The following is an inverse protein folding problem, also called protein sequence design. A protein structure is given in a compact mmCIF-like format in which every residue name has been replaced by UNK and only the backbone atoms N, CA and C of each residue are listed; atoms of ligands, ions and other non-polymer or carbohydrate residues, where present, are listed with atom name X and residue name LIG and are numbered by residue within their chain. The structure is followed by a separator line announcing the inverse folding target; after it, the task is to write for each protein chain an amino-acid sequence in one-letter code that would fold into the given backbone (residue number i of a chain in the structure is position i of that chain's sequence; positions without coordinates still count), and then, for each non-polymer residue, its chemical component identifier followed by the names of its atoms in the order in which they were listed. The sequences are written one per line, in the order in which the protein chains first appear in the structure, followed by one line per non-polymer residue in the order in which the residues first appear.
data_IF_226542217520
#
_entry.id   IF_226542217520
#
_cell.length_a   1.000
_cell.length_b   1.000
_cell.length_c   1.000
_cell.angle_alpha   90.00
_cell.angle_beta   90.00
_cell.angle_gamma   90.00
#
_symmetry.space_group_name_H-M   'P 1'
#
loop_
_entity.id
_entity.type
_entity.pdbx_description
1 polymer ?
#
# COMPACT_ATOMS: atom_id res chain seq x y z
N UNK A 1 -20.86 13.03 19.96
CA UNK A 1 -20.92 13.43 17.97
C UNK A 1 -20.07 12.30 17.60
N UNK A 2 -20.74 12.28 16.29
CA UNK A 2 -19.96 10.42 15.83
C UNK A 2 -18.77 11.15 15.53
N UNK A 3 -17.63 9.87 15.22
CA UNK A 3 -16.34 10.40 15.18
C UNK A 3 -16.48 9.52 13.77
N UNK A 4 -15.16 10.61 13.00
CA UNK A 4 -14.62 10.50 11.79
C UNK A 4 -13.92 9.21 11.75
N UNK A 5 -13.93 8.88 10.57
CA UNK A 5 -12.99 7.18 10.08
C UNK A 5 -12.67 7.68 9.39
N UNK A 6 -11.20 6.90 9.11
CA UNK A 6 -10.27 6.84 8.04
C UNK A 6 -9.70 5.71 8.33
N UNK A 7 -9.33 5.22 6.72
CA UNK A 7 -8.50 4.12 6.61
C UNK A 7 -7.65 4.60 5.88
N UNK A 8 -6.11 4.04 6.54
CA UNK A 8 -5.01 4.89 5.84
C UNK A 8 -4.19 3.81 5.85
N UNK A 9 -3.71 3.59 3.99
CA UNK A 9 -2.74 2.05 3.87
C UNK A 9 -1.41 2.84 3.88
N UNK A 10 -0.34 2.61 4.26
CA UNK A 10 1.11 2.71 4.68
C UNK A 10 2.18 2.16 3.96
N UNK A 11 1.81 2.42 2.44
CA UNK A 11 2.40 1.36 1.66
C UNK A 11 3.91 1.83 1.72
N UNK A 12 4.82 1.08 1.61
CA UNK A 12 6.00 1.68 1.19
C UNK A 12 6.24 2.78 -0.69
N UNK A 13 5.58 1.56 -1.46
CA UNK A 13 5.65 3.16 -2.60
C UNK A 13 4.50 4.44 -2.77
N UNK A 14 3.54 4.23 -1.91
CA UNK A 14 2.33 5.14 -1.82
C UNK A 14 1.70 5.05 -0.58
N UNK A 15 1.38 6.07 0.20
CA UNK A 15 0.19 6.55 0.88
C UNK A 15 -1.08 6.43 0.42
N UNK A 16 -2.43 5.89 1.02
CA UNK A 16 -3.04 5.52 0.21
C UNK A 16 -4.30 5.67 1.61
N UNK A 17 -5.28 6.64 0.83
CA UNK A 17 -6.81 6.40 1.26
C UNK A 17 -7.79 5.91 0.69
N UNK A 18 -9.27 6.00 0.99
CA UNK A 18 -10.46 5.94 0.28
C UNK A 18 -10.55 6.84 -1.56
N UNK A 19 -10.17 7.96 -1.22
CA UNK A 19 -10.34 9.08 -2.34
C UNK A 19 -9.07 9.55 -2.62
N UNK A 20 -7.75 8.84 -2.02
CA UNK A 20 -6.14 9.19 -2.40
C UNK A 20 -5.19 8.48 -2.61
N UNK A 21 -4.15 8.77 -2.83
CA UNK A 21 -3.08 8.18 -2.93
C UNK A 21 -1.85 8.78 -3.96
N UNK A 22 -0.89 8.94 -2.97
CA UNK A 22 0.16 9.81 -3.72
C UNK A 22 1.51 9.23 -2.85
N UNK A 23 2.69 9.07 -3.79
CA UNK A 23 3.52 8.88 -3.37
C UNK A 23 4.40 9.13 -2.52
N UNK A 24 4.95 7.92 -1.02
CA UNK A 24 6.02 8.29 0.30
C UNK A 24 6.82 8.99 -0.01
N UNK A 25 6.74 10.14 -0.44
CA UNK A 25 7.96 11.25 -0.50
C UNK A 25 7.73 12.53 0.27
N UNK A 26 8.58 13.17 0.87
CA UNK A 26 8.88 13.97 1.58
C UNK A 26 10.05 15.41 1.58
N UNK A 27 9.86 16.41 1.21
CA UNK A 27 10.56 17.00 1.58
C UNK A 27 10.63 18.12 2.82
N UNK A 28 11.89 18.56 3.48
CA UNK A 28 11.32 19.38 4.91
C UNK A 28 12.31 20.67 4.65
N UNK A 29 11.59 21.50 5.19
CA UNK A 29 12.14 23.07 4.90
C UNK A 29 11.89 23.53 6.64
N UNK A 30 13.18 24.63 7.06
CA UNK A 30 12.59 25.01 7.94
C UNK A 30 12.33 26.73 8.24
N UNK A 31 12.01 26.72 6.59
CA UNK A 31 11.18 28.24 6.48
C UNK A 31 9.98 27.89 5.26
N UNK A 32 8.90 28.61 5.35
CA UNK A 32 7.45 27.93 4.60
C UNK A 32 8.37 28.39 2.94
N UNK A 33 8.29 27.12 1.96
CA UNK A 33 8.88 27.66 0.84
C UNK A 33 7.90 28.14 0.00
N UNK A 34 8.51 28.92 -1.16
CA UNK A 34 8.06 29.13 -2.41
C UNK A 34 6.74 28.29 -2.97
N UNK A 35 5.41 28.69 -2.84
CA UNK A 35 4.24 27.99 -3.41
C UNK A 35 4.92 27.72 -5.26
N UNK A 36 5.00 26.36 -5.90
CA UNK A 36 5.33 26.48 -7.14
C UNK A 36 4.17 25.48 -7.76
N UNK A 37 2.98 25.97 -8.44
CA UNK A 37 1.38 25.68 -8.71
C UNK A 37 0.38 25.27 -7.22
N UNK A 38 0.20 24.19 -7.46
CA UNK A 38 -1.21 23.84 -6.69
C UNK A 38 -0.75 22.86 -5.66
N UNK A 39 0.78 23.17 -5.15
CA UNK A 39 1.46 22.23 -4.14
C UNK A 39 0.72 22.60 -2.62
N UNK A 40 0.23 21.66 -1.91
CA UNK A 40 -0.13 21.20 -0.46
C UNK A 40 1.45 21.56 0.09
N UNK A 41 1.33 22.53 1.00
CA UNK A 41 2.57 23.01 1.63
C UNK A 41 1.84 22.28 3.15
N UNK A 42 2.54 21.36 4.08
CA UNK A 42 2.00 20.99 5.38
C UNK A 42 2.90 21.98 6.16
N UNK A 43 2.45 21.74 7.68
CA UNK A 43 3.40 23.20 8.49
C UNK A 43 3.03 22.42 10.10
N UNK A 44 3.65 21.46 10.64
CA UNK A 44 3.83 20.97 11.55
C UNK A 44 5.02 21.07 12.71
N UNK A 45 4.89 21.46 14.15
CA UNK A 45 6.18 21.93 14.92
C UNK A 45 6.80 22.86 14.19
N UNK A 46 6.60 24.03 13.81
CA UNK A 46 7.74 25.00 12.53
C UNK A 46 8.39 24.27 11.66
N UNK A 47 8.14 23.32 11.57
CA UNK A 47 8.78 22.78 10.22
C UNK A 47 7.65 22.45 8.86
N UNK A 48 8.22 23.06 8.15
CA UNK A 48 7.57 22.60 6.58
C UNK A 48 7.84 21.69 5.67
N UNK A 49 6.44 20.92 5.11
CA UNK A 49 6.78 20.09 4.32
C UNK A 49 6.00 20.27 2.96
N UNK A 50 6.56 19.52 1.75
CA UNK A 50 5.51 19.53 0.74
C UNK A 50 6.08 18.23 0.29
N UNK A 51 4.90 17.37 -0.19
CA UNK A 51 5.23 15.63 -0.92
C UNK A 51 5.70 15.91 -2.06
N UNK A 52 6.59 14.62 -2.50
CA UNK A 52 7.96 14.51 -3.41
C UNK A 52 7.39 13.34 -4.32
N UNK A 53 7.20 13.29 -5.26
CA UNK A 53 7.66 11.99 -6.25
C UNK A 53 8.71 11.35 -6.23
N UNK A 54 10.05 11.87 -6.32
CA UNK A 54 11.05 10.98 -5.25
C UNK A 54 10.59 10.12 -3.72
N UNK A 55 10.43 9.28 -4.29
CA UNK A 55 10.14 8.24 -2.64
C UNK A 55 11.33 7.80 -1.75
N UNK A 56 10.64 8.08 0.04
CA UNK A 56 11.44 7.46 0.67
C UNK A 56 12.03 6.54 0.40
N UNK A 57 13.47 5.64 1.11
CA UNK A 57 13.95 5.20 1.36
C UNK A 57 13.16 4.07 2.43
N UNK A 58 13.03 2.52 1.99
CA UNK A 58 12.24 1.54 2.73
C UNK A 58 12.80 1.35 3.90
N UNK A 59 11.58 1.60 4.72
CA UNK A 59 11.61 1.40 6.07
C UNK A 59 10.81 0.14 6.14
N UNK A 60 11.73 -0.63 6.78
CA UNK A 60 11.15 -2.14 8.03
C UNK A 60 10.22 -1.81 9.14
N UNK A 61 10.96 -0.51 9.85
CA UNK A 61 10.06 -0.01 10.73
C UNK A 61 9.40 1.56 10.66
N UNK A 62 8.15 1.69 9.97
CA UNK A 62 7.42 2.90 10.36
C UNK A 62 7.50 3.87 11.15
N UNK A 63 7.74 3.23 12.40
CA UNK A 63 7.61 4.33 13.79
C UNK A 63 9.17 5.14 13.75
N UNK A 64 10.29 4.81 13.21
CA UNK A 64 11.89 5.28 13.83
C UNK A 64 11.51 6.34 13.70
N UNK A 65 10.67 7.37 13.12
CA UNK A 65 10.70 8.55 12.81
C UNK A 65 9.66 9.51 12.87
N UNK A 66 9.33 10.21 11.76
CA UNK A 66 7.75 10.98 12.26
C UNK A 66 7.43 11.17 10.80
N UNK A 67 8.06 10.57 9.57
CA UNK A 67 7.75 10.21 8.50
C UNK A 67 6.57 10.20 7.82
N UNK A 68 6.16 9.06 8.40
CA UNK A 68 4.98 8.52 8.07
C UNK A 68 3.81 9.09 8.63
N UNK A 69 3.99 9.75 9.73
CA UNK A 69 3.04 10.47 10.72
C UNK A 69 2.77 11.71 10.10
N UNK A 70 3.34 12.53 9.48
CA UNK A 70 3.66 13.43 8.11
C UNK A 70 2.79 13.04 7.29
N UNK A 71 3.10 12.09 6.51
CA UNK A 71 2.15 11.47 5.37
C UNK A 71 1.00 11.37 5.82
N UNK A 72 0.40 10.83 7.50
CA UNK A 72 -0.55 10.41 7.87
C UNK A 72 -1.51 11.67 7.52
N UNK A 73 -0.83 12.77 8.45
CA UNK A 73 -1.56 14.77 8.19
C UNK A 73 -1.82 14.79 6.93
N UNK A 74 -1.24 14.49 6.04
CA UNK A 74 -1.27 14.74 4.80
C UNK A 74 -2.67 13.99 3.95
N UNK A 75 -2.47 13.04 4.21
CA UNK A 75 -3.36 11.90 3.82
C UNK A 75 -5.18 11.95 4.78
N UNK A 76 -5.12 12.39 5.87
CA UNK A 76 -6.46 13.16 6.56
C UNK A 76 -6.75 13.76 5.79
N UNK A 77 -6.05 15.36 5.39
CA UNK A 77 -6.35 15.95 5.07
C UNK A 77 -6.80 16.24 4.12
N UNK A 78 -6.25 15.72 2.95
CA UNK A 78 -6.53 15.64 1.62
C UNK A 78 -7.96 14.81 1.58
N UNK A 79 -7.99 13.45 2.20
CA UNK A 79 -9.51 12.51 2.07
C UNK A 79 -10.51 13.59 2.87
N UNK A 80 -10.01 14.08 3.76
CA UNK A 80 -11.65 15.34 4.73
C UNK A 80 -11.94 16.30 3.52
N UNK A 81 -10.69 16.73 2.71
CA UNK A 81 -11.12 18.03 1.45
C UNK A 81 -11.74 17.25 0.87
N UNK A 82 -11.76 15.73 0.13
CA UNK A 82 -12.42 14.95 -0.58
C UNK A 82 -13.47 14.49 -0.22
N UNK A 83 -13.97 14.36 0.98
CA UNK A 83 -15.27 13.79 1.51
C UNK A 83 -15.99 15.02 1.91
N UNK A 84 -15.94 16.44 1.61
CA UNK A 84 -16.32 17.74 2.03
C UNK A 84 -16.09 17.73 3.83
N UNK A 85 -15.55 17.02 4.60
CA UNK A 85 -15.79 16.76 5.81
C UNK A 85 -14.59 18.34 6.60
N UNK A 86 -14.50 18.58 7.83
CA UNK A 86 -13.82 19.75 8.55
C UNK A 86 -13.39 18.69 9.14
N UNK A 87 -11.89 18.49 9.51
CA UNK A 87 -11.36 17.75 10.74
C UNK A 87 -11.40 19.05 12.05
N UNK A 88 -11.39 19.99 11.74
CA UNK A 88 -11.31 21.05 13.26
C UNK A 88 -12.26 20.65 14.28
N UNK A 89 -11.61 20.54 15.42
CA UNK A 89 -12.73 20.40 16.64
C UNK A 89 -13.34 18.56 16.40
N UNK A 90 -12.95 17.75 15.42
CA UNK A 90 -13.69 16.63 15.31
C UNK A 90 -12.98 15.00 16.06
N UNK A 91 -13.21 13.90 16.83
CA UNK A 91 -12.70 12.91 17.07
C UNK A 91 -12.96 12.74 15.94
N UNK A 92 -11.47 11.80 15.78
CA UNK A 92 -10.76 10.93 14.42
C UNK A 92 -10.64 9.78 15.07
N UNK A 93 -11.07 8.33 14.58
CA UNK A 93 -10.42 7.18 14.58
C UNK A 93 -9.62 6.94 13.04
N UNK A 94 -8.31 5.86 12.80
CA UNK A 94 -7.63 5.30 12.39
C UNK A 94 -8.25 3.92 12.45
N UNK A 95 -8.17 3.38 10.45
CA UNK A 95 -8.07 1.58 10.45
C UNK A 95 -6.60 2.33 9.58
N UNK A 96 -5.51 1.45 10.03
CA UNK A 96 -4.27 1.19 9.75
C UNK A 96 -3.89 0.00 9.44
N UNK A 97 -2.85 -0.36 8.72
CA UNK A 97 -2.31 -2.10 8.33
C UNK A 97 -0.85 -1.94 8.51
N UNK A 98 -1.00 -2.91 8.73
CA UNK A 98 0.40 -3.98 8.71
C UNK A 98 0.80 -4.81 7.77
N UNK A 99 2.01 -5.15 7.00
CA UNK A 99 2.48 -6.39 6.49
C UNK A 99 1.92 -7.38 7.51
N UNK A 100 1.51 -8.81 6.69
CA UNK A 100 1.32 -10.02 7.64
C UNK A 100 2.08 -10.47 8.50
N UNK A 101 3.20 -10.65 7.86
CA UNK A 101 4.36 -11.05 8.90
C UNK A 101 5.26 -9.81 10.17
N UNK A 102 4.60 -8.73 9.94
CA UNK A 102 4.85 -7.61 11.17
C UNK A 102 4.10 -7.50 11.73
N UNK A 103 2.77 -7.82 11.54
CA UNK A 103 1.40 -7.71 12.60
C UNK A 103 1.74 -8.06 13.24
N UNK A 104 1.67 -9.49 13.64
CA UNK A 104 2.03 -9.80 15.34
C UNK A 104 3.07 -9.28 16.02
N UNK A 105 4.00 -8.96 15.54
CA UNK A 105 4.98 -7.60 16.74
C UNK A 105 4.72 -6.26 16.24
N UNK A 106 4.39 -5.63 15.58
CA UNK A 106 5.07 -4.72 15.38
C UNK A 106 3.42 -3.59 15.36
N UNK A 107 2.09 -4.14 15.32
CA UNK A 107 0.63 -3.67 15.79
C UNK A 107 0.40 -2.63 16.86
N UNK A 108 1.12 -3.21 17.88
CA UNK A 108 0.93 -2.59 19.19
C UNK A 108 1.82 -1.03 18.98
N UNK A 109 2.95 -1.65 19.29
CA UNK A 109 4.35 0.08 18.81
C UNK A 109 3.62 0.60 17.33
N UNK A 110 3.00 0.38 16.41
CA UNK A 110 2.22 1.12 15.70
C UNK A 110 1.17 1.99 16.04
N UNK A 111 0.07 1.35 16.03
CA UNK A 111 -0.74 2.11 17.17
C UNK A 111 -0.28 3.17 18.33
N UNK A 112 0.50 2.20 19.19
CA UNK A 112 1.04 3.34 19.94
C UNK A 112 2.04 4.92 19.35
N UNK A 113 2.77 4.46 18.71
CA UNK A 113 3.24 5.95 17.68
C UNK A 113 2.23 7.10 17.21
N UNK A 114 0.95 6.43 16.17
CA UNK A 114 -0.08 7.17 16.50
C UNK A 114 -0.78 8.15 17.66
N UNK A 115 -0.81 7.56 18.47
CA UNK A 115 -1.50 8.12 19.88
C UNK A 115 -0.60 8.50 21.00
N UNK A 116 1.00 8.23 20.57
CA UNK A 116 1.72 9.05 21.30
C UNK A 116 1.90 10.80 20.46
N UNK A 117 1.85 11.17 19.19
CA UNK A 117 1.86 11.78 18.75
C UNK A 117 0.89 12.70 18.67
N UNK A 118 -0.50 12.14 18.94
CA UNK A 118 -1.71 12.43 19.66
C UNK A 118 -2.33 12.55 21.10
N UNK A 119 -1.23 12.29 22.09
CA UNK A 119 -1.76 12.82 23.37
C UNK A 119 -2.29 14.39 23.89
N UNK A 120 -1.76 15.08 23.55
CA UNK A 120 -2.52 16.44 23.78
C UNK A 120 -2.87 17.09 22.21
N UNK A 121 -3.95 16.32 21.47
CA UNK A 121 -4.72 16.81 20.17
C UNK A 121 -3.38 17.04 19.14
N UNK A 122 -3.97 16.88 17.82
CA UNK A 122 -3.35 16.93 17.00
C UNK A 122 -3.49 18.30 16.08
N UNK A 123 -2.41 18.85 16.28
CA UNK A 123 -2.25 20.39 15.53
C UNK A 123 -1.84 20.54 14.35
N UNK A 124 -1.84 21.07 12.98
CA UNK A 124 -1.05 21.36 12.00
C UNK A 124 -1.66 22.32 10.81
N UNK A 125 -0.71 22.87 10.12
CA UNK A 125 -1.15 23.55 9.32
C UNK A 125 -1.34 23.31 7.66
N UNK A 126 -2.47 23.48 7.04
CA UNK A 126 -2.17 22.91 5.95
C UNK A 126 -2.79 24.10 4.81
N UNK A 127 -1.99 24.55 3.75
CA UNK A 127 -2.01 25.90 2.84
C UNK A 127 -2.11 27.31 4.07
N UNK A 128 -1.47 27.24 5.10
CA UNK A 128 -1.58 28.17 5.90
C UNK A 128 -2.95 27.90 6.43
N UNK A 129 -3.76 27.06 6.64
CA UNK A 129 -5.23 27.21 7.22
C UNK A 129 -5.15 26.36 8.71
N UNK A 130 -5.19 26.40 9.87
CA UNK A 130 -4.99 25.63 10.85
C UNK A 130 -5.78 24.43 10.73
N UNK A 131 -5.30 23.24 11.13
CA UNK A 131 -6.37 22.09 10.95
C UNK A 131 -5.98 21.34 12.50
N UNK A 132 -7.01 21.23 13.62
CA UNK A 132 -6.80 20.42 14.65
C UNK A 132 -8.04 19.46 15.19
N UNK A 133 -7.41 18.23 15.40
CA UNK A 133 -8.59 17.08 15.80
C UNK A 133 -8.04 16.52 16.61
N UNK A 134 -9.20 15.65 17.43
CA UNK A 134 -8.81 14.81 18.34
C UNK A 134 -8.13 13.38 17.97
N UNK A 135 -7.29 12.54 17.80
CA UNK A 135 -7.12 10.86 17.56
C UNK A 135 -7.47 10.20 18.65
N UNK A 136 -9.00 9.87 18.67
CA UNK A 136 -9.34 8.67 19.63
C UNK A 136 -8.83 7.10 20.09
N UNK A 137 -8.36 6.89 18.75
CA UNK A 137 -8.45 5.56 18.88
C UNK A 137 -7.42 4.66 17.18
N UNK A 138 -6.80 3.86 17.60
CA UNK A 138 -6.24 3.55 15.80
C UNK A 138 -6.29 2.04 16.12
N UNK A 139 -6.68 1.16 14.64
CA UNK A 139 -7.40 -0.10 14.78
C UNK A 139 -6.39 -0.32 13.20
N UNK A 140 -5.53 -1.13 14.26
CA UNK A 140 -4.10 -1.82 13.23
C UNK A 140 -4.90 -3.32 12.83
N UNK A 141 -4.93 -3.74 11.41
CA UNK A 141 -5.12 -4.54 11.02
C UNK A 141 -3.89 -5.13 10.01
N UNK A 142 -3.97 -6.86 9.80
CA UNK A 142 -3.33 -6.83 8.71
C UNK A 142 -3.50 -7.03 7.29
N UNK A 143 -2.78 -6.13 6.34
CA UNK A 143 -2.58 -6.16 5.13
C UNK A 143 -3.31 -7.18 4.36
N UNK A 144 -3.77 -7.26 3.08
CA UNK A 144 -4.65 -8.19 2.49
C UNK A 144 -5.79 -8.50 3.43
N UNK A 145 -5.70 -9.16 4.24
CA UNK A 145 -7.12 -9.38 5.20
C UNK A 145 -8.33 -8.38 4.76
N UNK A 146 -7.81 -6.91 5.26
CA UNK A 146 -9.22 -6.02 5.42
C UNK A 146 -9.31 -5.54 4.02
N UNK A 147 -8.51 -6.08 2.79
CA UNK A 147 -9.43 -5.82 1.40
C UNK A 147 -9.81 -6.91 0.63
N UNK A 148 -9.31 -8.05 0.98
CA UNK A 148 -10.20 -9.27 0.76
C UNK A 148 -11.71 -9.25 1.34
N UNK A 149 -11.86 -8.99 2.70
CA UNK A 149 -13.05 -9.29 3.58
C UNK A 149 -13.75 -8.09 2.91
N UNK A 150 -13.64 -7.29 2.19
CA UNK A 150 -14.50 -6.13 1.56
C UNK A 150 -14.69 -6.56 0.21
N UNK A 151 -13.85 -6.60 -0.76
CA UNK A 151 -14.03 -6.96 -2.09
C UNK A 151 -14.21 -8.41 -2.46
N UNK A 152 -14.00 -9.12 -1.81
CA UNK A 152 -14.06 -10.85 -2.22
C UNK A 152 -14.77 -11.42 -0.94
N UNK A 153 -15.84 -10.98 -0.28
CA UNK A 153 -16.43 -11.82 0.91
C UNK A 153 -17.36 -13.02 0.47
N UNK A 154 -17.66 -13.26 -1.05
CA UNK A 154 -18.35 -14.05 -1.43
C UNK A 154 -17.94 -15.37 -1.53
N UNK A 155 -16.55 -14.83 -2.37
CA UNK A 155 -14.91 -15.99 -2.33
C UNK A 155 -15.09 -16.46 -1.02
N UNK A 156 -14.65 -15.77 0.04
CA UNK A 156 -14.69 -16.34 1.57
C UNK A 156 -15.71 -17.16 2.00
N UNK A 157 -16.61 -16.72 2.09
CA UNK A 157 -18.24 -17.96 2.25
C UNK A 157 -17.89 -19.25 1.22
N UNK A 158 -17.67 -19.12 -0.01
CA UNK A 158 -17.96 -20.44 -0.86
C UNK A 158 -16.45 -21.39 -0.75
N UNK A 159 -15.19 -20.51 0.25
CA UNK A 159 -14.26 -21.63 -0.09
C UNK A 159 -13.48 -21.44 1.18
N UNK A 160 -13.11 -22.59 1.73
CA UNK A 160 -12.68 -22.91 2.84
C UNK A 160 -10.98 -22.08 3.47
N UNK A 161 -10.51 -21.95 2.28
CA UNK A 161 -9.00 -21.48 2.71
C UNK A 161 -8.83 -20.87 0.85
N UNK A 162 -8.23 -19.40 1.29
CA UNK A 162 -8.00 -18.61 -0.04
C UNK A 162 -6.32 -18.18 -0.13
N UNK A 163 -5.95 -17.90 -0.81
CA UNK A 163 -4.37 -17.02 -0.86
C UNK A 163 -4.45 -15.86 -0.88
N UNK A 164 -3.96 -15.03 -0.53
CA UNK A 164 -4.39 -13.47 -0.42
C UNK A 164 -2.30 -13.10 -0.55
N UNK A 165 -2.33 -12.50 -2.55
CA UNK A 165 -1.01 -12.27 -2.66
C UNK A 165 -1.16 -10.78 -2.91
N UNK A 166 -0.79 -9.68 -2.41
CA UNK A 166 -0.22 -8.27 -2.61
C UNK A 166 1.03 -8.34 -3.07
N UNK A 167 0.93 -7.67 -4.13
CA UNK A 167 2.46 -7.59 -4.99
C UNK A 167 2.59 -6.25 -4.98
N UNK A 168 3.11 -5.46 -3.97
CA UNK A 168 3.79 -4.06 -3.77
C UNK A 168 5.08 -3.45 -4.16
N UNK A 169 4.82 -2.30 -4.14
CA UNK A 169 6.18 -1.54 -4.56
C UNK A 169 7.53 -2.13 -4.02
N UNK A 170 7.77 -2.51 -2.85
CA UNK A 170 8.69 -3.09 -1.75
C UNK A 170 8.61 -4.63 -1.41
N UNK A 171 7.62 -5.01 -1.25
CA UNK A 171 6.96 -6.11 -0.90
C UNK A 171 5.86 -7.06 -1.67
N UNK A 172 5.81 -8.31 -1.45
CA UNK A 172 5.25 -9.57 -2.22
C UNK A 172 4.84 -10.10 -0.99
N UNK A 173 3.45 -9.55 -0.75
CA UNK A 173 3.19 -10.28 0.52
C UNK A 173 1.92 -11.53 0.30
N UNK A 174 2.12 -12.27 0.93
CA UNK A 174 1.06 -13.27 1.30
C UNK A 174 0.39 -13.77 2.44
N UNK A 175 -0.86 -14.01 2.98
CA UNK A 175 -1.73 -14.23 3.89
C UNK A 175 -2.35 -15.44 3.14
N UNK A 176 -2.65 -16.50 4.01
CA UNK A 176 -3.79 -17.14 3.90
C UNK A 176 -4.91 -16.90 5.02
N UNK A 177 -6.42 -17.10 3.92
CA UNK A 177 -7.63 -16.38 4.79
C UNK A 177 -8.08 -18.47 5.33
N UNK A 178 -8.22 -18.53 6.32
CA UNK A 178 -9.30 -20.13 6.67
C UNK A 178 -10.66 -20.00 7.53
N UNK A 179 -11.56 -20.52 6.61
CA UNK A 179 -12.94 -20.42 7.28
C UNK A 179 -13.53 -19.03 7.74
N UNK A 180 -12.87 -17.54 7.12
CA UNK A 180 -12.95 -16.58 6.96
C UNK A 180 -11.81 -15.60 7.91
N UNK A 181 -11.04 -16.47 8.50
CA UNK A 181 -9.92 -15.67 8.92
C UNK A 181 -8.30 -15.51 8.78
N UNK A 182 -7.90 -14.65 9.25
CA UNK A 182 -6.63 -14.69 8.75
C UNK A 182 -5.79 -15.77 9.57
N UNK A 183 -5.07 -16.71 8.80
CA UNK A 183 -4.20 -17.82 9.52
C UNK A 183 -2.79 -17.46 9.60
N UNK A 184 -2.62 -16.61 10.68
CA UNK A 184 -1.45 -16.32 10.79
C UNK A 184 0.14 -16.78 11.43
N UNK A 185 -0.08 -18.12 11.10
CA UNK A 185 0.82 -19.57 11.05
C UNK A 185 1.76 -19.64 9.68
N UNK A 186 0.70 -18.77 8.58
CA UNK A 186 0.98 -18.50 7.23
C UNK A 186 1.17 -17.48 6.58
N UNK A 187 2.14 -16.48 7.10
CA UNK A 187 2.40 -15.11 6.35
C UNK A 187 3.90 -14.74 6.35
N UNK A 188 3.72 -14.25 4.63
CA UNK A 188 4.95 -13.70 3.93
C UNK A 188 5.07 -12.73 4.18
N UNK A 189 6.49 -12.23 3.90
CA UNK A 189 6.31 -10.84 3.04
C UNK A 189 7.57 -10.37 2.82
N UNK A 190 7.98 -11.09 1.75
CA UNK A 190 9.18 -10.85 0.83
C UNK A 190 9.80 -9.39 0.62
N UNK A 191 10.72 -9.21 0.58
CA UNK A 191 11.37 -7.96 -0.14
C UNK A 191 11.94 -7.60 -1.26
N UNK A 192 11.03 -8.93 -2.22
CA UNK A 192 11.61 -8.33 -3.97
C UNK A 192 10.03 -8.02 -4.60
N UNK A 193 9.48 -6.78 -4.22
CA UNK A 193 8.23 -6.25 -4.67
C UNK A 193 9.22 -6.01 -6.21
N UNK A 194 8.04 -4.85 -6.78
CA UNK A 194 7.90 -4.25 -8.14
C UNK A 194 9.19 -3.19 -8.04
N UNK A 195 9.67 -2.83 -7.07
CA UNK A 195 10.97 -2.41 -7.05
C UNK A 195 12.23 -2.60 -7.95
N UNK A 196 12.40 -3.98 -7.22
CA UNK A 196 13.36 -4.80 -7.65
C UNK A 196 13.12 -5.42 -8.87
N UNK A 197 11.85 -5.73 -9.43
CA UNK A 197 12.18 -6.02 -10.56
C UNK A 197 11.85 -4.93 -11.53
N UNK A 198 11.64 -3.60 -11.31
CA UNK A 198 11.88 -2.53 -12.42
C UNK A 198 13.73 -2.39 -12.22
N UNK A 199 13.97 -2.40 -11.58
CA UNK A 199 15.78 -2.14 -11.17
C UNK A 199 16.52 -3.25 -11.91
N UNK A 200 16.52 -4.82 -12.19
CA UNK A 200 16.45 -5.64 -12.79
C UNK A 200 16.39 -5.58 -14.19
N UNK A 201 15.65 -5.38 -14.82
CA UNK A 201 14.77 -5.18 -16.30
C UNK A 201 15.81 -4.07 -16.14
N UNK A 202 16.11 -2.38 -15.72
CA UNK A 202 16.47 -1.76 -16.38
C UNK A 202 18.01 -1.59 -16.57
N UNK A 203 18.55 -2.12 -15.65
CA UNK A 203 19.99 -2.65 -15.44
C UNK A 203 20.08 -4.08 -16.55
N UNK A 204 19.56 -4.75 -17.04
CA UNK A 204 19.79 -5.49 -18.12
C UNK A 204 19.63 -5.02 -19.35
N UNK A 205 18.49 -4.10 -19.55
CA UNK A 205 18.27 -3.39 -20.78
C UNK A 205 19.50 -2.67 -21.21
N UNK A 206 20.07 -1.98 -19.93
CA UNK A 206 20.82 -0.96 -20.42
C UNK A 206 22.49 -1.82 -20.64
N UNK A 207 22.52 -2.84 -19.79
CA UNK A 207 23.84 -3.97 -20.30
C UNK A 207 23.56 -4.46 -21.76
N UNK A 208 22.55 -4.82 -22.34
CA UNK A 208 22.71 -5.22 -22.95
C UNK A 208 22.17 -4.60 -24.67
N UNK A 209 21.46 -3.59 -24.09
CA UNK A 209 21.40 -3.06 -25.30
C UNK A 209 21.52 -1.34 -25.60
N UNK A 210 22.68 -0.88 -24.26
CA UNK A 210 22.68 0.57 -23.96
C UNK A 210 21.86 1.73 -24.05
N UNK A 211 20.48 1.21 -23.32
CA UNK A 211 19.44 1.68 -23.36
C UNK A 211 19.06 2.07 -21.89
N UNK A 212 18.50 3.00 -21.76
CA UNK A 212 18.34 3.85 -19.85
C UNK A 212 16.69 3.56 -20.20
N UNK A 213 16.29 2.82 -19.66
CA UNK A 213 14.59 2.93 -19.25
C UNK A 213 14.93 3.19 -17.72
N UNK A 214 13.61 4.33 -17.66
CA UNK A 214 12.85 4.52 -15.88
C UNK A 214 11.56 3.64 -16.00
N UNK A 215 11.38 3.73 -14.50
CA UNK A 215 10.10 3.07 -13.88
C UNK A 215 8.82 3.16 -15.23
N UNK A 216 8.57 3.99 -15.63
CA UNK A 216 7.30 4.73 -16.37
C UNK A 216 7.67 3.40 -17.79
N UNK A 217 9.21 3.74 -18.25
CA UNK A 217 9.02 2.38 -19.45
C UNK A 217 8.95 1.53 -19.08
N UNK A 218 8.98 0.66 -18.21
CA UNK A 218 8.84 -1.16 -17.84
C UNK A 218 7.65 -0.90 -17.78
N UNK A 219 6.61 -0.10 -17.10
CA UNK A 219 5.24 -0.21 -16.57
C UNK A 219 4.74 0.12 -18.24
N UNK A 220 4.96 0.69 -18.79
CA UNK A 220 4.13 0.76 -20.12
C UNK A 220 4.45 -0.81 -20.93
N UNK A 221 5.45 -1.27 -20.99
CA UNK A 221 5.56 -2.41 -22.11
C UNK A 221 4.54 -3.40 -20.80
N UNK A 222 5.04 -3.79 -19.25
CA UNK A 222 4.32 -4.75 -18.55
C UNK A 222 2.61 -4.60 -18.74
N UNK A 223 1.95 -3.25 -19.05
CA UNK A 223 0.43 -3.04 -18.55
C UNK A 223 -0.14 -2.93 -20.44
N UNK A 224 1.52 -3.41 -21.27
CA UNK A 224 0.96 -3.69 -23.46
C UNK A 224 0.50 -2.37 -23.51
N UNK A 225 0.60 -0.96 -22.96
CA UNK A 225 0.51 0.13 -23.72
C UNK A 225 1.53 0.36 -24.64
N UNK A 226 1.31 1.01 -25.77
CA UNK A 226 1.91 1.50 -27.03
C UNK A 226 3.58 2.16 -26.46
N UNK A 227 4.20 1.94 -27.04
CA UNK A 227 5.91 2.06 -26.87
C UNK A 227 6.55 2.21 -28.48
N UNK A 228 7.53 3.07 -27.95
CA UNK A 228 8.85 3.33 -29.29
C UNK A 228 9.48 2.18 -29.21
N UNK A 229 9.58 1.35 -28.28
CA UNK A 229 10.74 0.59 -27.84
C UNK A 229 10.68 -0.90 -29.15
N UNK A 230 11.59 -1.30 -28.99
CA UNK A 230 11.94 -1.98 -30.18
C UNK A 230 11.56 -3.10 -29.48
N UNK A 231 11.06 -4.40 -30.60
CA UNK A 231 10.16 -5.60 -30.66
C UNK A 231 10.58 -6.55 -29.16
N UNK A 232 12.09 -6.74 -29.94
CA UNK A 232 12.97 -7.28 -29.21
C UNK A 232 13.22 -7.14 -27.54
N UNK A 233 13.21 -5.95 -27.34
CA UNK A 233 13.55 -5.04 -25.67
C UNK A 233 12.23 -5.74 -25.31
N UNK A 234 11.36 -5.48 -26.14
CA UNK A 234 9.86 -5.72 -25.14
C UNK A 234 9.29 -7.20 -24.92
N UNK A 235 10.23 -7.88 -25.71
CA UNK A 235 9.71 -9.52 -25.75
C UNK A 235 10.80 -9.81 -24.00
N UNK A 236 11.75 -9.06 -24.13
CA UNK A 236 13.10 -9.12 -23.16
C UNK A 236 12.36 -8.87 -21.94
N UNK A 237 11.92 -7.70 -21.74
CA UNK A 237 10.89 -7.16 -20.74
C UNK A 237 9.71 -8.03 -19.63
N UNK A 238 9.14 -8.72 -20.97
CA UNK A 238 7.69 -9.73 -20.48
C UNK A 238 8.75 -11.21 -20.03
N UNK A 239 9.60 -11.31 -20.84
CA UNK A 239 10.52 -12.27 -20.13
C UNK A 239 11.27 -12.91 -18.67
N UNK A 240 11.21 -11.22 -18.44
CA UNK A 240 12.41 -10.81 -17.39
C UNK A 240 10.81 -10.93 -15.76
N UNK A 241 9.80 -10.08 -16.68
CA UNK A 241 8.92 -10.51 -15.20
C UNK A 241 8.42 -11.78 -15.16
N UNK A 242 8.37 -12.38 -16.49
CA UNK A 242 7.60 -14.01 -16.25
C UNK A 242 8.81 -14.90 -15.23
N UNK A 243 10.02 -14.65 -15.78
CA UNK A 243 11.13 -15.36 -14.46
C UNK A 243 11.10 -14.64 -12.81
N UNK A 244 10.95 -12.91 -12.87
CA UNK A 244 10.70 -12.93 -11.86
C UNK A 244 9.24 -13.76 -11.18
N UNK A 245 8.32 -13.13 -11.52
CA UNK A 245 6.65 -14.01 -11.00
C UNK A 245 7.23 -15.11 -10.57
N UNK A 246 7.50 -16.13 -11.56
CA UNK A 246 7.84 -17.60 -11.45
C UNK A 246 8.93 -17.72 -10.05
N UNK A 247 9.97 -17.20 -9.69
CA UNK A 247 10.70 -17.13 -8.65
C UNK A 247 10.31 -16.14 -7.53
N UNK A 248 8.96 -15.72 -6.96
CA UNK A 248 8.20 -14.92 -6.44
C UNK A 248 7.32 -16.35 -6.06
N UNK A 249 6.33 -16.62 -7.04
CA UNK A 249 5.79 -17.96 -6.76
C UNK A 249 6.79 -19.09 -6.29
N UNK A 250 7.36 -19.77 -6.39
CA UNK A 250 8.53 -20.43 -6.05
C UNK A 250 8.86 -20.44 -4.50
N UNK A 251 9.56 -19.26 -4.32
CA UNK A 251 9.35 -18.60 -2.67
C UNK A 251 8.24 -18.73 -1.74
N UNK A 252 7.31 -18.50 -2.36
CA UNK A 252 5.69 -18.67 -1.86
C UNK A 252 5.71 -20.07 -1.46
N UNK A 253 5.64 -20.83 -2.37
CA UNK A 253 5.57 -22.51 -2.26
C UNK A 253 6.16 -23.08 -1.09
N UNK A 254 7.36 -22.51 -0.62
CA UNK A 254 7.85 -22.45 0.54
C UNK A 254 6.61 -22.97 1.98
N UNK A 255 5.64 -21.98 1.57
CA UNK A 255 5.13 -21.78 2.86
C UNK A 255 3.17 -22.32 2.48
N UNK A 256 2.94 -22.64 1.43
CA UNK A 256 1.52 -23.08 0.99
C UNK A 256 1.87 -24.48 0.05
N UNK A 257 0.96 -25.41 0.29
CA UNK A 257 1.83 -27.09 -0.41
C UNK A 257 1.61 -26.74 -1.81
N UNK A 258 0.03 -25.75 -2.29
CA UNK A 258 -0.04 -26.06 -3.82
C UNK A 258 -1.10 -24.66 -4.31
N UNK A 259 -0.57 -23.56 -5.09
CA UNK A 259 -2.22 -22.63 -5.20
C UNK A 259 -3.22 -23.52 -5.98
N UNK A 260 -2.79 -24.10 -6.99
CA UNK A 260 -4.04 -24.60 -7.57
C UNK A 260 -4.91 -25.28 -6.59
N UNK A 261 -4.94 -25.59 -5.43
CA UNK A 261 -6.04 -26.40 -4.76
C UNK A 261 -6.73 -25.05 -4.07
N UNK A 262 -6.65 -24.30 -4.50
CA UNK A 262 -7.41 -22.78 -3.29
C UNK A 262 -7.18 -21.60 -4.14
N UNK A 263 -7.93 -21.05 -4.18
CA UNK A 263 -8.62 -19.66 -4.91
C UNK A 263 -7.17 -19.24 -4.39
N UNK A 264 -6.53 -18.00 -5.24
CA UNK A 264 -5.86 -16.80 -4.96
C UNK A 264 -6.23 -15.60 -5.61
N UNK A 265 -6.37 -14.72 -4.75
CA UNK A 265 -6.59 -13.57 -4.70
C UNK A 265 -5.51 -12.59 -4.73
N UNK A 266 -5.18 -11.53 -5.55
CA UNK A 266 -4.02 -11.12 -6.21
C UNK A 266 -4.99 -9.62 -5.78
N UNK A 267 -3.85 -8.53 -5.47
CA UNK A 267 -4.11 -6.94 -5.16
C UNK A 267 -2.67 -6.80 -5.02
N UNK A 268 -2.87 -4.81 -4.74
CA UNK A 268 -1.88 -4.01 -4.74
C UNK A 268 -1.45 -3.56 -6.57
N UNK A 269 -0.55 -2.56 -6.51
CA UNK A 269 -0.41 -2.22 -7.69
C UNK A 269 0.51 -3.53 -8.89
N UNK A 270 1.50 -3.88 -8.22
CA UNK A 270 2.28 -4.83 -9.36
C UNK A 270 1.34 -6.00 -9.50
N UNK A 271 0.50 -6.88 -9.14
CA UNK A 271 -0.48 -7.65 -9.39
C UNK A 271 -1.40 -6.91 -10.51
N UNK A 272 -1.50 -5.66 -10.74
CA UNK A 272 -2.33 -5.27 -12.48
C UNK A 272 -1.31 -5.43 -13.09
N UNK A 273 -0.08 -4.51 -13.09
CA UNK A 273 1.06 -4.36 -13.84
C UNK A 273 1.18 -6.17 -14.75
N UNK A 274 1.36 -7.13 -13.60
CA UNK A 274 1.82 -8.02 -13.72
C UNK A 274 0.33 -9.44 -14.27
N UNK A 275 -0.58 -8.92 -14.30
CA UNK A 275 -1.83 -9.29 -14.47
C UNK A 275 -1.76 -10.58 -15.74
N UNK A 276 -1.41 -9.77 -16.90
CA UNK A 276 -1.18 -11.19 -17.59
C UNK A 276 -0.79 -12.37 -17.69
N UNK A 277 1.12 -12.24 -16.87
CA UNK A 277 1.94 -13.30 -16.24
C UNK A 277 1.64 -13.85 -15.88
N UNK A 278 0.34 -13.30 -14.54
CA UNK A 278 -0.72 -14.19 -13.61
C UNK A 278 -1.52 -15.14 -13.90
N UNK A 279 -1.83 -14.46 -15.19
CA UNK A 279 -2.79 -15.24 -15.85
C UNK A 279 -3.12 -16.44 -16.01
N UNK A 280 -1.65 -15.90 -17.00
CA UNK A 280 -0.78 -17.11 -17.87
C UNK A 280 -0.30 -18.31 -17.38
N UNK A 281 0.19 -17.73 -16.08
CA UNK A 281 0.53 -18.98 -15.14
C UNK A 281 0.48 -19.82 -14.74
N UNK A 282 0.58 -21.32 -14.86
CA UNK A 282 -0.23 -22.89 -14.90
C UNK A 282 -0.24 -23.15 -13.01
N UNK A 283 0.65 -22.16 -12.66
CA UNK A 283 1.00 -22.50 -10.69
C UNK A 283 -0.57 -21.95 -10.71
N UNK A 284 -1.45 -21.46 -10.99
CA UNK A 284 -2.69 -20.81 -10.25
C UNK A 284 -3.89 -21.63 -11.24
N UNK A 285 -5.08 -22.14 -10.80
CA UNK A 285 -6.28 -22.99 -11.11
C UNK A 285 -7.20 -21.78 -10.90
N UNK A 286 -7.16 -21.18 -10.10
CA UNK A 286 -8.45 -19.64 -10.10
C UNK A 286 -7.72 -18.66 -9.42
N UNK A 287 -8.00 -17.93 -10.11
CA UNK A 287 -7.26 -16.52 -10.09
C UNK A 287 -8.68 -14.97 -9.93
N UNK A 288 -8.23 -14.60 -8.85
CA UNK A 288 -9.01 -13.10 -8.91
C UNK A 288 -8.71 -12.39 -8.22
N UNK A 289 -8.53 -10.94 -8.99
CA UNK A 289 -7.85 -9.40 -8.36
C UNK A 289 -9.02 -8.48 -7.72
N UNK A 290 -8.35 -7.59 -7.16
CA UNK A 290 -8.74 -6.52 -6.92
C UNK A 290 -8.23 -5.32 -7.26
N UNK A 291 -8.88 -5.08 -7.82
CA UNK A 291 -8.56 -4.47 -9.30
C UNK A 291 -7.87 -2.66 -8.56
N UNK A 292 -8.80 -2.20 -7.47
CA UNK A 292 -8.38 -1.09 -6.83
C UNK A 292 -7.19 -1.02 -5.72
N UNK A 293 -6.47 -0.42 -6.21
CA UNK A 293 -4.95 -0.25 -5.28
C UNK A 293 -5.42 0.44 -4.04
N UNK A 294 -6.34 0.62 -3.44
CA UNK A 294 -6.66 1.55 -2.05
C UNK A 294 -7.39 0.70 -1.43
N UNK A 295 -7.59 -0.67 -2.16
CA UNK A 295 -8.40 -1.96 -1.26
C UNK A 295 -8.06 -2.53 0.16
N UNK A 296 -6.78 -2.06 0.62
CA UNK A 296 -6.28 -2.46 2.16
C UNK A 296 -6.54 -1.29 2.64
N UNK A 297 -6.50 0.25 2.05
CA UNK A 297 -7.08 1.43 2.87
C UNK A 297 -8.86 1.42 3.14
N UNK A 298 -9.37 1.31 2.20
CA UNK A 298 -11.03 1.00 1.88
C UNK A 298 -11.64 -0.08 3.01
N UNK A 299 -10.37 -1.14 3.16
CA UNK A 299 -10.83 -2.27 3.88
C UNK A 299 -10.49 -1.81 5.28
N UNK A 300 -9.57 -1.04 5.81
CA UNK A 300 -9.20 -0.68 7.14
C UNK A 300 -10.87 0.43 7.49
N UNK A 301 -10.64 1.54 7.16
CA UNK A 301 -11.90 1.71 7.41
C UNK A 301 -13.49 1.28 7.36
N UNK A 302 -13.48 0.15 6.54
CA UNK A 302 -14.92 -0.58 7.02
C UNK A 302 -15.08 -1.67 8.41
N UNK A 303 -13.49 -2.41 8.07
CA UNK A 303 -12.92 -3.05 9.21
C UNK A 303 -13.48 -2.22 10.24
N UNK A 304 -12.99 -0.92 10.59
CA UNK A 304 -13.17 -0.08 11.71
C UNK A 304 -14.58 0.36 12.22
N UNK A 305 -14.86 0.36 10.94
CA UNK A 305 -16.67 0.99 11.11
C UNK A 305 -17.45 0.36 12.05
N UNK A 306 -17.18 -1.44 11.73
CA UNK A 306 -17.58 -2.57 11.93
C UNK A 306 -17.06 -2.58 13.08
N UNK A 307 -16.26 -2.31 13.56
CA UNK A 307 -15.81 -2.88 15.00
C UNK A 307 -16.30 -2.04 16.10
N UNK A 308 -16.63 -0.72 15.77
CA UNK A 308 -16.81 0.54 16.11
C UNK A 308 -18.83 0.45 16.77
N UNK A 309 -19.50 -0.40 15.82
CA UNK A 309 -20.85 -0.66 15.72
C UNK A 309 -20.94 -1.81 16.35
N UNK A 310 -20.05 -2.41 16.70
CA UNK A 310 -19.98 -3.77 17.50
C UNK A 310 -20.01 -3.36 19.28
N UNK A 311 -19.05 -2.87 19.32
CA UNK A 311 -18.96 -2.20 21.31
C UNK A 311 -19.83 -1.14 21.03
#
# INVERSE_FOLDING_TARGET
MAEIIFGIDHGNGNMKGENVCFPCGLVRYVSEPGRFMNEDILEYQGTYYTLSDTKMPFKADKTVDDDYFILTLYALAMEARNKGITLTGKDVVLGVGLPPADYGQQATSFKKYFLDHAKHGISFKMNGKSVNFYLKDVFVSPQNFAAVMCFKASLLKKYRTVNCIDIGDGTVDLLVIRNGKPDLSVRVSDRSGMAVLRSEISNAIQQNYGIHLDSSDVEQVLMQEETILDEKIILEIQRMAENWLQRIINKLHTHVTDFRTNPAVFLGGGSLLLRKQIENSLEFKYVEFIDDVRANAIGYEKLTTARLRRG
#
